data_IF_116353930979
#
_entry.id   IF_116353930979
#
_cell.length_a   1.000
_cell.length_b   1.000
_cell.length_c   1.000
_cell.angle_alpha   90.00
_cell.angle_beta   90.00
_cell.angle_gamma   90.00
#
_symmetry.space_group_name_H-M   'P 1'
#
loop_
_entity.id
_entity.type
_entity.pdbx_description
1 polymer ?
#
# COMPACT_ATOMS: atom_id res chain seq x y z
N UNK A 1 -6.63 -2.63 9.38
CA UNK A 1 -6.10 -1.43 9.14
C UNK A 1 -4.86 -1.36 8.53
N UNK A 2 -4.48 -0.31 7.57
CA UNK A 2 -3.46 -0.43 7.39
C UNK A 2 -2.73 0.99 8.00
N UNK A 3 -1.94 1.24 8.85
CA UNK A 3 -1.60 2.09 9.38
C UNK A 3 -0.43 2.92 8.76
N UNK A 4 -0.99 4.30 8.86
CA UNK A 4 -0.45 5.20 7.83
C UNK A 4 -1.31 5.84 7.07
N UNK A 5 -1.86 5.44 5.68
CA UNK A 5 -2.59 6.22 5.04
C UNK A 5 -4.00 6.40 5.83
N UNK A 6 -4.85 5.29 6.61
CA UNK A 6 -5.81 5.79 7.83
C UNK A 6 -4.99 6.59 8.15
N UNK A 7 -4.27 7.31 8.93
CA UNK A 7 -3.77 8.27 10.16
C UNK A 7 -4.20 9.69 9.46
N UNK A 8 -3.46 9.74 7.89
CA UNK A 8 -3.70 10.79 7.23
C UNK A 8 -5.41 11.68 6.79
N UNK A 9 -6.42 9.91 6.66
CA UNK A 9 -7.25 10.11 6.31
C UNK A 9 -8.00 10.62 7.76
N UNK A 10 -7.90 10.32 8.88
CA UNK A 10 -8.44 10.92 10.17
C UNK A 10 -7.80 12.23 10.52
N UNK A 11 -6.88 12.20 10.21
CA UNK A 11 -6.39 14.22 10.10
C UNK A 11 -7.45 14.66 9.31
N UNK A 12 -7.37 14.31 8.15
CA UNK A 12 -7.71 14.86 7.01
C UNK A 12 -9.73 15.45 7.37
N UNK A 13 -10.22 14.47 8.07
CA UNK A 13 -11.05 14.18 8.01
C UNK A 13 -11.73 15.46 9.61
N UNK A 14 -10.63 14.99 10.81
CA UNK A 14 -10.70 16.11 11.49
C UNK A 14 -10.68 17.78 11.32
N UNK A 15 -9.61 18.30 10.20
CA UNK A 15 -9.41 19.07 9.83
C UNK A 15 -10.53 19.99 9.14
N UNK A 16 -11.22 18.67 8.38
CA UNK A 16 -11.98 19.52 7.21
C UNK A 16 -13.70 19.67 8.53
N UNK A 17 -13.63 19.24 9.52
CA UNK A 17 -14.45 19.02 10.92
C UNK A 17 -14.60 20.30 11.32
N UNK A 18 -13.22 20.43 11.70
CA UNK A 18 -12.98 21.77 12.37
C UNK A 18 -13.62 23.21 11.45
N UNK A 19 -12.53 23.28 10.52
CA UNK A 19 -12.70 24.67 9.46
C UNK A 19 -12.95 24.33 8.18
N UNK A 20 -13.54 22.80 8.19
CA UNK A 20 -13.74 23.26 6.34
C UNK A 20 -12.44 22.97 5.48
N UNK A 21 -12.77 23.51 4.47
CA UNK A 21 -11.04 23.18 3.67
C UNK A 21 -10.12 23.62 3.87
N UNK A 22 -10.16 24.66 4.41
CA UNK A 22 -8.52 25.81 5.32
C UNK A 22 -8.70 24.68 6.35
N UNK A 23 -9.22 23.87 7.50
CA UNK A 23 -8.79 23.03 8.39
C UNK A 23 -8.06 21.63 7.85
N UNK A 24 -8.38 21.30 6.61
CA UNK A 24 -7.54 20.69 6.24
C UNK A 24 -6.00 20.97 5.52
N UNK A 25 -5.97 21.92 4.89
CA UNK A 25 -4.90 22.42 4.59
C UNK A 25 -3.78 22.78 6.54
N UNK A 26 -4.52 23.44 6.66
CA UNK A 26 -3.66 23.67 8.37
C UNK A 26 -3.21 22.32 9.03
N UNK A 27 -4.07 21.55 9.14
CA UNK A 27 -4.10 19.95 9.89
C UNK A 27 -3.23 19.07 9.35
N UNK A 28 -3.38 19.24 7.63
CA UNK A 28 -1.83 18.28 6.46
C UNK A 28 -0.60 19.46 7.22
N UNK A 29 -0.88 20.77 7.47
CA UNK A 29 0.66 21.49 7.49
C UNK A 29 1.05 21.35 8.70
N UNK A 30 0.20 21.25 9.45
CA UNK A 30 0.60 20.96 11.34
C UNK A 30 1.45 19.52 11.38
N UNK A 31 0.90 18.73 10.65
CA UNK A 31 1.33 17.12 10.79
C UNK A 31 2.69 17.07 9.94
N UNK A 32 2.77 17.60 8.99
CA UNK A 32 3.97 17.41 8.06
C UNK A 32 5.15 18.54 8.46
N UNK A 33 5.12 19.38 8.94
CA UNK A 33 5.78 20.59 8.86
C UNK A 33 6.68 20.17 10.55
N UNK A 34 5.67 19.56 12.03
CA UNK A 34 7.20 18.76 12.85
C UNK A 34 7.92 17.91 12.39
N UNK A 35 7.06 16.76 11.39
CA UNK A 35 8.02 15.71 11.12
C UNK A 35 9.31 16.25 10.09
N UNK A 36 8.84 17.46 9.11
CA UNK A 36 9.88 17.68 8.04
C UNK A 36 11.09 18.33 8.68
N UNK A 37 10.29 19.15 10.11
CA UNK A 37 11.65 19.95 10.35
C UNK A 37 12.49 19.00 11.60
N UNK A 38 11.67 17.83 11.92
CA UNK A 38 12.90 16.61 12.77
C UNK A 38 13.87 16.65 11.99
N UNK A 39 13.11 15.72 10.48
CA UNK A 39 14.19 15.42 9.39
C UNK A 39 15.07 16.11 8.90
N UNK A 40 14.66 17.28 8.63
CA UNK A 40 15.41 18.52 7.77
C UNK A 40 17.16 18.63 9.33
N UNK A 41 16.59 18.93 10.54
CA UNK A 41 17.66 19.35 12.11
C UNK A 41 18.33 17.90 11.73
N UNK A 42 18.26 16.83 11.93
CA UNK A 42 18.86 15.42 12.35
C UNK A 42 19.59 15.09 10.61
N UNK A 43 19.40 15.98 9.38
CA UNK A 43 19.73 15.65 8.05
C UNK A 43 21.16 16.74 8.24
N UNK A 44 20.93 17.75 8.80
CA UNK A 44 21.61 19.16 9.00
C UNK A 44 22.90 18.72 9.63
N UNK A 45 22.40 18.39 11.24
CA UNK A 45 23.45 17.69 12.56
C UNK A 45 24.56 16.53 11.59
N UNK A 46 23.34 15.40 10.24
CA UNK A 46 24.57 14.76 9.65
C UNK A 46 25.51 15.13 9.19
N UNK A 47 25.42 15.99 8.09
CA UNK A 47 26.92 16.75 7.63
C UNK A 47 27.37 16.71 8.56
N UNK A 48 27.43 17.56 9.53
CA UNK A 48 28.70 18.17 10.70
C UNK A 48 29.45 16.32 10.74
N UNK A 49 29.15 15.05 10.76
CA UNK A 49 29.65 13.97 11.62
C UNK A 49 29.58 12.90 10.12
N UNK A 50 29.47 12.75 9.26
CA UNK A 50 29.28 12.11 8.14
C UNK A 50 30.67 11.59 7.91
N UNK A 51 31.42 12.83 7.95
CA UNK A 51 33.18 12.25 7.55
C UNK A 51 33.74 10.80 8.40
N UNK A 52 33.24 10.68 9.73
CA UNK A 52 33.62 9.50 10.55
C UNK A 52 33.38 8.28 9.81
N UNK A 53 34.54 7.75 9.45
CA UNK A 53 34.44 6.04 8.79
C UNK A 53 33.27 5.15 9.54
N UNK A 54 33.05 5.63 11.28
CA UNK A 54 32.63 5.10 11.92
C UNK A 54 30.93 4.66 10.98
N UNK A 55 30.63 6.39 10.79
CA UNK A 55 29.35 6.07 10.29
C UNK A 55 29.05 5.78 9.05
N UNK A 56 30.48 5.69 8.04
CA UNK A 56 29.52 4.97 6.05
C UNK A 56 29.96 3.28 6.90
N UNK A 57 30.34 3.08 8.28
CA UNK A 57 30.18 1.47 8.27
C UNK A 57 29.10 1.31 9.09
N UNK A 58 28.39 2.18 9.22
CA UNK A 58 26.61 2.24 10.25
C UNK A 58 26.04 1.84 8.89
N UNK A 59 26.09 2.85 8.10
CA UNK A 59 25.34 2.98 6.71
C UNK A 59 24.95 2.29 6.32
N UNK A 60 26.02 1.09 6.17
CA UNK A 60 26.12 -0.01 5.30
C UNK A 60 25.53 -1.21 5.87
N UNK A 61 25.02 -1.27 7.11
CA UNK A 61 24.14 -2.32 7.89
C UNK A 61 22.95 -1.58 7.65
N UNK A 62 22.75 -0.55 7.99
CA UNK A 62 21.23 0.14 8.09
C UNK A 62 20.61 0.03 6.46
N UNK A 63 20.81 0.42 5.28
CA UNK A 63 20.35 0.42 3.93
C UNK A 63 20.06 -1.14 3.65
N UNK A 64 20.96 -2.34 4.16
CA UNK A 64 20.20 -3.93 3.85
C UNK A 64 19.13 -4.21 5.28
N UNK A 65 19.50 -3.86 5.97
CA UNK A 65 18.47 -3.92 7.50
C UNK A 65 17.44 -3.15 6.69
N UNK A 66 17.25 -1.76 6.54
CA UNK A 66 15.92 -1.63 5.78
C UNK A 66 15.18 -1.92 4.98
N UNK A 67 15.67 -2.40 4.60
CA UNK A 67 15.58 -3.36 3.08
C UNK A 67 14.44 -4.29 3.29
N UNK A 68 15.90 -5.67 4.44
CA UNK A 68 14.83 -6.83 4.85
C UNK A 68 13.71 -6.16 6.03
N UNK A 69 13.46 -5.39 6.33
CA UNK A 69 12.27 -4.97 6.80
C UNK A 69 11.11 -4.25 5.90
N UNK A 70 11.64 -3.67 4.68
CA UNK A 70 10.90 -3.41 3.74
C UNK A 70 10.10 -4.44 3.00
N UNK A 71 10.96 -5.74 3.09
CA UNK A 71 10.63 -7.15 2.01
C UNK A 71 9.62 -7.71 3.16
N UNK A 72 10.00 -7.86 4.84
CA UNK A 72 8.64 -8.41 5.66
C UNK A 72 7.35 -7.52 5.65
N UNK A 73 7.73 -6.52 5.38
CA UNK A 73 6.59 -6.09 5.52
C UNK A 73 5.54 -5.99 3.96
N UNK A 74 6.18 -6.38 2.81
CA UNK A 74 5.61 -6.52 2.02
C UNK A 74 5.29 -8.00 1.92
N UNK A 75 5.85 -8.79 2.66
CA UNK A 75 5.33 -10.04 2.61
C UNK A 75 3.90 -10.38 3.71
N UNK A 76 3.89 -9.50 4.54
CA UNK A 76 2.88 -9.55 5.41
C UNK A 76 1.85 -8.76 4.68
N UNK A 77 2.25 -7.51 3.79
CA UNK A 77 0.76 -7.64 2.93
C UNK A 77 0.56 -8.49 2.05
N UNK A 78 1.43 -9.14 1.47
CA UNK A 78 1.01 -10.20 0.31
C UNK A 78 0.13 -11.33 0.78
N UNK A 79 0.45 -11.88 1.65
CA UNK A 79 -0.07 -12.76 2.77
C UNK A 79 -1.14 -13.37 2.85
N UNK A 80 -2.16 -12.12 3.15
CA UNK A 80 -3.63 -12.18 3.17
C UNK A 80 -4.50 -12.28 1.38
N UNK A 81 -4.03 -11.70 0.62
CA UNK A 81 -4.13 -11.54 -0.37
C UNK A 81 -3.97 -12.40 -1.21
N UNK A 82 -3.02 -13.45 -1.21
CA UNK A 82 -2.47 -14.98 -1.56
C UNK A 82 -3.95 -16.18 -0.76
N UNK A 83 -3.57 -15.98 0.46
CA UNK A 83 -4.89 -16.67 1.62
C UNK A 83 -6.12 -16.21 0.88
N UNK A 84 -6.40 -15.50 0.84
CA UNK A 84 -8.10 -15.05 0.08
C UNK A 84 -7.82 -15.82 -1.56
N UNK A 85 -7.18 -15.73 -2.44
CA UNK A 85 -7.07 -16.32 -3.77
C UNK A 85 -7.01 -17.86 -3.50
N UNK A 86 -6.34 -18.60 -2.32
CA UNK A 86 -6.80 -19.80 -2.69
C UNK A 86 -8.24 -20.33 -2.11
N UNK A 87 -9.03 -19.45 -1.45
CA UNK A 87 -10.22 -19.99 -1.14
C UNK A 87 -11.20 -19.88 -2.88
N UNK A 88 -11.12 -19.30 -3.85
CA UNK A 88 -11.38 -19.04 -4.79
C UNK A 88 -11.36 -20.28 -5.95
N UNK A 89 -10.45 -20.87 -5.72
CA UNK A 89 -10.11 -22.06 -6.19
C UNK A 89 -8.58 -22.20 -6.88
N UNK A 90 -7.90 -23.59 -7.29
CA UNK A 90 -6.89 -23.36 -7.95
C UNK A 90 -6.22 -22.70 -9.08
N UNK A 91 -7.41 -23.11 -10.19
CA UNK A 91 -7.17 -21.86 -11.57
C UNK A 91 -7.35 -20.24 -11.03
N UNK A 92 -8.08 -19.71 -10.12
CA UNK A 92 -8.41 -18.28 -9.78
C UNK A 92 -7.09 -17.91 -9.80
N UNK A 93 -6.21 -18.62 -8.55
CA UNK A 93 -4.98 -18.95 -8.23
C UNK A 93 -3.82 -18.57 -9.68
N UNK A 94 -3.83 -19.10 -10.30
CA UNK A 94 -2.76 -19.47 -11.66
C UNK A 94 -3.22 -18.31 -12.11
N UNK A 95 -4.21 -17.59 -12.14
CA UNK A 95 -4.38 -16.60 -13.07
C UNK A 95 -3.99 -15.55 -12.48
N UNK A 96 -4.10 -15.11 -10.83
CA UNK A 96 -3.77 -14.12 -10.18
C UNK A 96 -2.28 -14.00 -10.29
N UNK A 97 -1.36 -15.22 -10.33
CA UNK A 97 -0.28 -15.07 -9.79
C UNK A 97 0.49 -14.77 -11.68
N UNK A 98 -0.05 -15.26 -12.36
CA UNK A 98 0.28 -14.98 -13.80
C UNK A 98 -0.25 -13.40 -14.11
N UNK A 99 -1.01 -13.06 -13.48
CA UNK A 99 -0.99 -11.56 -13.63
C UNK A 99 -0.11 -10.59 -12.90
N UNK A 100 0.03 -11.54 -11.74
CA UNK A 100 1.38 -10.16 -11.06
C UNK A 100 2.48 -10.90 -11.47
N UNK A 101 2.99 -11.84 -12.23
CA UNK A 101 4.03 -12.16 -12.86
C UNK A 101 4.01 -11.24 -14.26
N UNK A 102 3.29 -11.14 -15.20
CA UNK A 102 3.17 -10.20 -16.11
C UNK A 102 3.35 -8.87 -15.77
N UNK A 103 2.12 -8.10 -15.12
CA UNK A 103 2.88 -6.58 -14.73
C UNK A 103 3.89 -6.69 -13.90
N UNK A 104 4.80 -7.38 -13.30
CA UNK A 104 6.29 -7.26 -12.53
C UNK A 104 7.45 -7.24 -14.14
N UNK A 105 6.90 -8.08 -15.07
CA UNK A 105 7.61 -8.53 -16.34
C UNK A 105 7.17 -6.85 -17.29
N UNK A 106 6.06 -6.16 -17.25
CA UNK A 106 6.02 -5.12 -17.89
C UNK A 106 6.64 -3.86 -16.97
N UNK A 107 7.15 -3.97 -16.23
CA UNK A 107 7.26 -2.96 -15.40
C UNK A 107 8.69 -2.88 -15.55
N UNK A 108 9.57 -4.04 -15.71
CA UNK A 108 10.77 -4.33 -15.57
C UNK A 108 11.56 -4.50 -17.20
N UNK A 109 10.90 -4.36 -17.84
CA UNK A 109 11.04 -4.42 -19.91
C UNK A 109 10.40 -2.88 -20.50
N UNK A 110 9.35 -2.32 -19.83
CA UNK A 110 8.38 -1.70 -20.34
C UNK A 110 9.22 0.16 -20.99
N UNK A 111 10.14 0.40 -19.37
CA UNK A 111 10.44 1.64 -18.65
C UNK A 111 9.28 2.71 -18.71
N UNK A 112 8.22 1.76 -18.74
CA UNK A 112 6.61 2.59 -18.45
C UNK A 112 5.95 3.14 -17.08
N UNK A 113 5.73 4.47 -17.06
CA UNK A 113 5.69 5.19 -15.63
C UNK A 113 5.04 4.15 -14.80
N UNK A 114 5.02 4.15 -13.89
CA UNK A 114 4.33 3.06 -12.86
C UNK A 114 2.65 3.55 -12.63
N UNK A 115 2.47 5.01 -13.31
CA UNK A 115 1.23 5.31 -13.08
C UNK A 115 0.26 4.76 -14.37
N UNK A 116 1.16 4.82 -15.54
CA UNK A 116 0.00 4.02 -16.46
C UNK A 116 -0.04 2.16 -16.78
N UNK A 117 0.95 1.63 -15.71
CA UNK A 117 0.89 0.68 -15.57
C UNK A 117 -0.93 0.10 -14.39
N UNK A 118 -0.78 1.15 -13.45
CA UNK A 118 -1.49 1.46 -12.42
C UNK A 118 -3.20 1.61 -13.40
N UNK A 119 -2.91 2.49 -13.58
CA UNK A 119 -4.24 2.52 -15.05
C UNK A 119 -4.38 1.50 -15.67
N UNK A 120 -3.77 1.09 -16.02
CA UNK A 120 -3.97 -0.25 -17.02
C UNK A 120 -4.60 -1.50 -16.51
N UNK A 121 -3.73 -1.81 -15.58
CA UNK A 121 -4.53 -2.52 -14.43
C UNK A 121 -5.83 -2.19 -14.47
N UNK A 122 -6.28 -0.78 -13.62
CA UNK A 122 -7.67 -0.64 -13.05
C UNK A 122 -8.85 -0.72 -14.30
N UNK A 123 -8.42 -0.56 -15.31
CA UNK A 123 -8.96 -0.65 -16.52
C UNK A 123 -9.29 -2.37 -16.90
N UNK A 124 -8.00 -3.18 -17.33
CA UNK A 124 -8.51 -4.43 -17.46
C UNK A 124 -8.98 -5.25 -16.06
N UNK A 125 -8.89 -4.71 -14.67
CA UNK A 125 -9.56 -5.02 -13.59
C UNK A 125 -11.10 -4.37 -13.79
N UNK A 126 -11.62 -3.60 -14.51
CA UNK A 126 -12.95 -3.16 -14.52
C UNK A 126 -13.16 -4.29 -15.52
N UNK A 127 -12.91 -4.55 -16.72
CA UNK A 127 -13.52 -5.10 -17.85
C UNK A 127 -13.36 -7.02 -17.34
N UNK A 128 -12.57 -7.33 -16.07
CA UNK A 128 -12.83 -9.07 -15.97
C UNK A 128 -14.10 -9.10 -14.82
N UNK A 129 -13.93 -7.44 -14.10
CA UNK A 129 -14.71 -8.22 -12.64
C UNK A 129 -16.53 -7.91 -13.44
N UNK A 130 -16.71 -6.91 -14.20
CA UNK A 130 -18.23 -6.81 -14.57
C UNK A 130 -18.86 -8.73 -14.79
N UNK A 131 -17.78 -9.31 -15.00
CA UNK A 131 -17.94 -10.90 -15.80
C UNK A 131 -17.88 -11.96 -14.84
N UNK A 132 -18.04 -11.69 -13.42
CA UNK A 132 -17.93 -12.73 -12.21
C UNK A 132 -18.86 -12.14 -10.87
N UNK A 133 -20.32 -11.36 -11.04
CA UNK A 133 -21.26 -10.87 -10.00
C UNK A 133 -21.79 -12.24 -9.82
N UNK A 134 -21.54 -13.53 -10.37
CA UNK A 134 -23.32 -14.62 -10.21
C UNK A 134 -22.77 -15.91 -9.55
N UNK A 135 -21.47 -15.69 -8.76
CA UNK A 135 -21.53 -17.08 -8.11
C UNK A 135 -21.27 -16.91 -6.48
N UNK A 136 -20.79 -15.54 -5.87
CA UNK A 136 -20.87 -14.94 -5.05
C UNK A 136 -22.49 -14.47 -4.02
N UNK A 137 -23.41 -14.72 -4.59
CA UNK A 137 -24.70 -14.06 -4.54
C UNK A 137 -25.53 -15.49 -4.54
N UNK A 138 -24.92 -16.80 -4.36
CA UNK A 138 -25.73 -18.10 -4.38
C UNK A 138 -24.86 -18.83 -2.92
N UNK A 139 -24.42 -18.10 -2.72
CA UNK A 139 -24.01 -18.97 -0.99
C UNK A 139 -24.45 -17.88 0.00
N UNK A 140 -25.12 -16.79 -0.03
CA UNK A 140 -25.84 -16.01 0.61
C UNK A 140 -27.11 -16.06 0.48
N UNK A 141 -28.03 -17.01 0.01
CA UNK A 141 -29.19 -17.36 -0.03
C UNK A 141 -29.38 -18.38 1.53
N UNK A 142 -30.69 -17.41 2.41
CA UNK A 142 -30.81 -18.58 3.84
C UNK A 142 -31.23 -19.92 3.12
N UNK A 143 -30.46 -21.16 3.55
CA UNK A 143 -31.30 -22.17 4.11
C UNK A 143 -32.19 -21.67 5.36
N UNK A 144 -32.88 -21.08 5.73
CA UNK A 144 -34.76 -21.87 5.33
C UNK A 144 -35.35 -22.15 6.44
N UNK A 145 -35.91 -21.52 7.54
CA UNK A 145 -37.30 -21.63 8.24
C UNK A 145 -36.75 -22.52 8.74
N UNK A 146 -37.37 -21.61 10.29
CA UNK A 146 -38.74 -22.54 11.04
C UNK A 146 -38.83 -21.11 11.87
N UNK A 147 -39.84 -20.47 11.82
CA UNK A 147 -40.78 -19.96 13.23
C UNK A 147 -41.90 -20.69 13.45
N UNK A 148 -42.20 -20.88 14.59
CA UNK A 148 -43.07 -19.71 15.21
C UNK A 148 -42.52 -19.81 16.78
#
# INVERSE_FOLDING_TARGET
MTPGINLVAITVLIGRKLAGPWGVLVSLLGLLLPSATITALIAAGFQEIQHLAFIEAMFRGVVPATAGIMLVVAINFARPLLKQGYQEGPGMLALSLAFIVLVTLALIVGKITVVLVVLASALAGRFLFVRAPSLAALDQQPDGKEQP
#
